data_IF_985469664352
#
_entry.id   IF_985469664352
#
_cell.length_a   1.000
_cell.length_b   1.000
_cell.length_c   1.000
_cell.angle_alpha   90.00
_cell.angle_beta   90.00
_cell.angle_gamma   90.00
#
_symmetry.space_group_name_H-M   'P 1'
#
loop_
_entity.id
_entity.type
_entity.pdbx_description
1 polymer ?
#
# COMPACT_ATOMS: atom_id res chain seq x y z
N UNK A 1 -6.00 -12.15 -2.86
CA UNK A 1 -4.83 -11.38 -1.73
C UNK A 1 -4.46 -10.23 -1.97
N UNK A 2 -4.39 -9.35 -1.13
CA UNK A 2 -4.01 -8.40 -1.11
C UNK A 2 -2.70 -8.00 0.45
N UNK A 3 -1.47 -7.98 -0.07
CA UNK A 3 -0.39 -7.86 0.35
C UNK A 3 -0.04 -5.95 0.80
N UNK A 4 -0.01 -5.96 2.11
CA UNK A 4 0.78 -3.97 2.65
C UNK A 4 1.55 -3.88 3.63
N UNK A 5 2.34 -2.97 2.99
CA UNK A 5 3.48 -2.79 3.57
C UNK A 5 3.29 -1.85 5.19
N UNK A 6 3.26 -2.46 5.95
CA UNK A 6 3.46 -1.87 7.27
C UNK A 6 4.11 -1.24 8.01
N UNK A 7 4.23 0.42 8.57
CA UNK A 7 4.61 1.41 9.10
C UNK A 7 5.67 0.80 9.76
N UNK A 8 6.87 1.03 9.86
CA UNK A 8 8.34 0.55 10.81
C UNK A 8 8.20 1.26 11.89
N UNK A 9 7.77 2.58 11.75
CA UNK A 9 7.74 3.24 13.31
C UNK A 9 6.14 3.06 13.92
N UNK A 10 5.48 1.97 13.33
CA UNK A 10 4.07 1.63 14.59
C UNK A 10 4.97 0.57 15.43
N UNK A 11 4.07 0.76 16.50
CA UNK A 11 4.65 -1.05 17.38
C UNK A 11 4.09 -2.11 16.47
N UNK A 12 4.30 -3.31 17.26
CA UNK A 12 3.65 -4.67 16.21
C UNK A 12 1.64 -4.80 16.76
N UNK A 13 1.72 -3.80 18.44
CA UNK A 13 0.63 -3.89 18.61
C UNK A 13 -0.50 -2.86 17.47
N UNK A 14 0.49 -1.58 17.67
CA UNK A 14 -0.35 -0.85 16.44
C UNK A 14 -0.59 -1.19 15.18
N UNK A 15 0.33 -1.80 14.73
CA UNK A 15 0.40 -2.81 13.35
C UNK A 15 -0.54 -3.58 13.61
N UNK A 16 -0.89 -4.65 14.44
CA UNK A 16 -2.07 -5.45 14.14
C UNK A 16 -3.52 -4.57 14.30
N UNK A 17 -3.69 -3.37 15.18
CA UNK A 17 -4.76 -2.78 15.25
C UNK A 17 -5.26 -2.01 13.47
N UNK A 18 -4.16 -1.42 12.88
CA UNK A 18 -3.87 -1.40 11.93
C UNK A 18 -4.36 -1.71 10.79
N UNK A 19 -4.08 -3.20 10.81
CA UNK A 19 -4.49 -4.23 10.00
C UNK A 19 -6.10 -4.63 10.04
N UNK A 20 -5.92 -4.79 11.53
CA UNK A 20 -7.54 -5.40 11.81
C UNK A 20 -8.75 -4.51 11.08
N UNK A 21 -8.43 -3.04 11.55
CA UNK A 21 -9.82 -2.10 11.32
C UNK A 21 -9.62 -2.06 9.20
N UNK A 22 -8.62 -2.08 8.80
CA UNK A 22 -8.94 -2.40 7.48
C UNK A 22 -9.09 -4.08 6.98
N UNK A 23 -9.51 -4.78 7.66
CA UNK A 23 -9.77 -6.15 7.11
C UNK A 23 -11.24 -6.38 7.76
N UNK A 24 -11.87 -5.37 8.60
CA UNK A 24 -13.23 -5.16 9.11
C UNK A 24 -13.53 -4.49 8.23
N UNK A 25 -12.96 -3.46 7.47
CA UNK A 25 -13.53 -2.39 6.52
C UNK A 25 -13.51 -2.74 5.16
N UNK A 26 -12.89 -3.87 4.49
CA UNK A 26 -13.06 -4.96 3.94
C UNK A 26 -14.04 -5.59 3.72
N UNK A 27 -14.29 -6.59 4.70
CA UNK A 27 -15.56 -7.81 5.28
C UNK A 27 -16.63 -7.28 5.14
N UNK A 28 -16.64 -5.49 5.66
CA UNK A 28 -18.13 -5.18 5.48
C UNK A 28 -18.49 -4.29 4.38
N UNK A 29 -17.61 -4.22 3.55
CA UNK A 29 -17.86 -3.05 2.37
C UNK A 29 -18.48 -4.45 1.27
N UNK A 30 -17.32 -5.50 1.11
CA UNK A 30 -17.46 -6.45 0.07
C UNK A 30 -18.28 -7.92 0.82
N UNK A 31 -19.10 -7.82 1.86
CA UNK A 31 -19.80 -8.71 2.58
C UNK A 31 -18.77 -10.37 2.21
N UNK A 32 -17.42 -9.95 2.89
CA UNK A 32 -16.97 -11.26 2.17
C UNK A 32 -16.04 -11.90 4.15
N UNK A 33 -15.50 -13.10 3.88
CA UNK A 33 -14.62 -12.77 5.30
C UNK A 33 -13.25 -13.05 4.64
N UNK A 34 -11.92 -13.00 5.64
CA UNK A 34 -11.31 -12.26 6.13
C UNK A 34 -10.59 -12.33 6.80
N UNK A 35 -9.28 -13.15 6.09
CA UNK A 35 -7.60 -13.66 7.00
C UNK A 35 -7.18 -12.71 6.54
N UNK A 36 -6.42 -12.61 7.88
CA UNK A 36 -4.84 -11.46 8.04
C UNK A 36 -3.92 -12.44 8.92
N UNK A 37 -2.44 -12.50 7.86
CA UNK A 37 -1.41 -13.04 8.65
C UNK A 37 -0.43 -11.95 8.06
N UNK A 38 0.26 -11.53 9.25
CA UNK A 38 0.91 -10.23 9.60
C UNK A 38 2.60 -11.07 9.54
N UNK A 39 3.63 -10.64 8.88
CA UNK A 39 4.94 -11.20 8.33
C UNK A 39 5.81 -10.01 9.33
N UNK A 40 6.89 -10.40 10.03
CA UNK A 40 8.35 -9.91 10.40
C UNK A 40 9.00 -9.79 9.44
N UNK A 41 9.58 -8.82 9.25
CA UNK A 41 10.57 -9.23 8.19
C UNK A 41 11.83 -10.19 8.62
N UNK A 42 12.39 -10.72 7.30
CA UNK A 42 13.34 -11.87 7.16
C UNK A 42 14.62 -11.13 7.86
N UNK A 43 15.01 -12.09 8.87
CA UNK A 43 16.66 -11.86 9.42
C UNK A 43 17.70 -11.17 8.32
N UNK A 44 17.72 -11.48 7.45
CA UNK A 44 18.88 -11.49 6.37
C UNK A 44 18.33 -9.95 5.44
N UNK A 45 17.05 -9.74 5.79
CA UNK A 45 16.41 -8.45 4.79
C UNK A 45 16.44 -7.41 5.62
N UNK A 46 15.35 -6.07 5.21
CA UNK A 46 14.90 -5.25 5.82
C UNK A 46 14.12 -5.24 6.76
N UNK A 47 14.98 -4.79 7.81
CA UNK A 47 14.37 -5.04 9.28
C UNK A 47 12.86 -3.96 9.32
N UNK A 48 12.78 -3.23 8.64
CA UNK A 48 11.42 -2.14 8.41
C UNK A 48 10.48 -2.91 7.39
N UNK A 49 10.76 -4.05 6.63
CA UNK A 49 9.63 -4.77 5.56
C UNK A 49 8.67 -5.84 6.83
N UNK A 50 8.56 -4.84 7.32
CA UNK A 50 6.94 -5.36 8.10
C UNK A 50 5.67 -5.27 6.82
N UNK A 51 5.05 -6.41 6.89
CA UNK A 51 3.97 -6.57 6.04
C UNK A 51 2.71 -7.10 6.42
N UNK A 52 1.84 -7.17 5.67
CA UNK A 52 0.53 -8.13 5.99
C UNK A 52 0.12 -9.06 4.67
N UNK A 53 -0.45 -10.15 4.73
CA UNK A 53 -1.41 -10.80 3.37
C UNK A 53 -2.80 -10.88 4.47
N UNK A 54 -3.61 -10.21 2.92
CA UNK A 54 -5.04 -10.32 3.30
C UNK A 54 -5.90 -11.11 2.79
N UNK A 55 -6.19 -12.19 2.76
CA UNK A 55 -7.16 -13.35 1.67
C UNK A 55 -8.30 -12.66 2.05
N UNK A 56 -9.02 -12.91 0.82
CA UNK A 56 -11.24 -12.46 1.00
C UNK A 56 -11.11 -13.91 0.19
N UNK A 57 -12.21 -14.05 0.83
CA UNK A 57 -13.14 -15.21 0.26
C UNK A 57 -13.82 -14.62 -1.26
N UNK A 58 -13.47 -15.09 -2.33
CA UNK A 58 -14.75 -15.15 -3.57
C UNK A 58 -15.89 -14.31 -3.57
N UNK A 59 -16.46 -15.08 -2.77
CA UNK A 59 -18.28 -15.03 -2.59
C UNK A 59 -18.37 -14.37 -1.36
N UNK A 60 -19.52 -13.81 -1.43
CA UNK A 60 -20.09 -13.37 0.38
C UNK A 60 -20.58 -14.11 0.67
N UNK A 61 -20.50 -14.23 2.54
CA UNK A 61 -20.83 -14.75 3.24
C UNK A 61 -22.11 -13.68 4.29
N UNK A 62 -23.17 -14.84 3.89
CA UNK A 62 -24.48 -14.68 4.85
C UNK A 62 -24.89 -15.61 5.44
N UNK A 63 -25.69 -15.02 6.70
CA UNK A 63 -25.77 -15.81 7.56
C UNK A 63 -27.39 -16.27 6.97
N UNK A 64 -27.55 -17.34 6.71
CA UNK A 64 -29.56 -18.02 6.26
C UNK A 64 -30.11 -17.90 7.76
N UNK A 65 -31.58 -18.26 7.00
CA UNK A 65 -32.92 -18.29 7.73
C UNK A 65 -32.51 -19.52 8.87
N UNK A 66 -31.89 -20.60 9.07
CA UNK A 66 -31.35 -21.36 9.70
C UNK A 66 -30.57 -21.48 10.64
N UNK A 67 -29.90 -20.11 10.72
CA UNK A 67 -28.60 -19.18 11.42
C UNK A 67 -26.93 -19.82 10.98
N UNK A 68 -27.58 -20.58 10.26
CA UNK A 68 -26.32 -21.36 9.33
C UNK A 68 -25.33 -20.27 8.55
N UNK A 69 -23.94 -19.76 8.41
CA UNK A 69 -23.13 -19.06 7.43
C UNK A 69 -23.02 -19.53 6.26
N UNK A 70 -23.18 -19.32 5.93
CA UNK A 70 -22.88 -20.12 4.10
C UNK A 70 -22.41 -18.81 2.92
N UNK A 71 -21.58 -19.66 2.05
CA UNK A 71 -20.65 -18.72 1.08
C UNK A 71 -21.96 -18.50 -0.10
N UNK A 72 -22.34 -17.27 -0.86
CA UNK A 72 -23.36 -17.55 -1.70
C UNK A 72 -22.98 -16.97 -2.77
N UNK A 73 -23.27 -15.48 -3.26
CA UNK A 73 -23.12 -14.73 -4.63
C UNK A 73 -21.92 -14.43 -4.53
N UNK A 74 -20.90 -14.28 -6.15
CA UNK A 74 -19.82 -13.89 -6.16
C UNK A 74 -19.33 -12.37 -5.78
N UNK A 75 -18.10 -11.87 -4.67
CA UNK A 75 -18.62 -10.57 -4.75
C UNK A 75 -18.11 -9.94 -5.83
N UNK A 76 -18.13 -8.65 -5.84
CA UNK A 76 -17.66 -8.00 -6.56
C UNK A 76 -16.25 -8.04 -7.11
N UNK A 77 -15.27 -7.81 -6.28
CA UNK A 77 -13.56 -8.63 -6.40
C UNK A 77 -13.69 -9.40 -7.58
N UNK A 78 -14.80 -10.62 -8.17
CA UNK A 78 -14.67 -11.78 -8.30
C UNK A 78 -15.32 -11.22 -9.36
N UNK A 79 -15.62 -10.51 -9.83
CA UNK A 79 -16.35 -10.22 -11.05
C UNK A 79 -16.07 -9.47 -12.12
N UNK A 80 -15.93 -9.74 -13.59
CA UNK A 80 -15.28 -9.56 -14.70
C UNK A 80 -15.88 -7.79 -14.69
N UNK A 81 -14.86 -7.35 -15.44
CA UNK A 81 -15.56 -5.71 -15.56
C UNK A 81 -16.89 -5.91 -16.72
N UNK A 82 -17.32 -6.74 -17.57
CA UNK A 82 -18.17 -7.13 -17.93
C UNK A 82 -19.50 -6.82 -17.18
N UNK A 83 -19.38 -7.77 -16.19
CA UNK A 83 -20.42 -8.44 -14.72
C UNK A 83 -20.37 -6.89 -14.11
N UNK A 84 -19.03 -5.96 -13.70
CA UNK A 84 -19.03 -4.91 -13.33
C UNK A 84 -20.13 -3.95 -13.80
N UNK A 85 -20.10 -3.34 -14.50
CA UNK A 85 -20.77 -2.80 -15.97
C UNK A 85 -22.23 -2.79 -15.86
N UNK A 86 -22.52 -3.96 -16.10
CA UNK A 86 -23.72 -4.46 -16.22
C UNK A 86 -24.42 -4.06 -14.72
N UNK A 87 -23.82 -4.15 -13.87
CA UNK A 87 -24.30 -3.89 -12.54
C UNK A 87 -23.92 -2.37 -11.94
N UNK A 88 -23.85 -1.25 -13.00
CA UNK A 88 -23.15 -0.35 -12.41
C UNK A 88 -22.21 -0.12 -11.27
N UNK A 89 -21.45 -0.88 -11.13
CA UNK A 89 -20.44 -0.60 -10.41
C UNK A 89 -18.97 -0.35 -10.95
N UNK A 90 -18.15 -0.07 -10.44
CA UNK A 90 -16.91 0.93 -11.13
C UNK A 90 -15.95 -0.81 -11.04
N UNK A 91 -15.40 -0.38 -12.08
CA UNK A 91 -14.36 -0.99 -13.03
C UNK A 91 -13.04 -1.49 -11.64
N UNK A 92 -12.89 -2.94 -12.09
CA UNK A 92 -11.98 -3.77 -10.92
C UNK A 92 -10.51 -2.46 -10.85
N UNK A 93 -10.24 -2.08 -11.73
CA UNK A 93 -9.12 -0.97 -11.84
C UNK A 93 -9.51 0.32 -10.85
N UNK A 94 -10.88 0.82 -11.01
CA UNK A 94 -11.22 1.86 -9.98
C UNK A 94 -11.56 1.65 -9.12
N UNK A 95 -11.85 0.23 -8.62
CA UNK A 95 -11.99 -0.49 -7.40
C UNK A 95 -10.17 -0.48 -6.48
N UNK A 96 -9.68 -1.12 -7.54
CA UNK A 96 -8.11 -1.23 -6.77
C UNK A 96 -7.49 0.17 -6.55
N UNK A 97 -8.07 1.37 -6.91
CA UNK A 97 -7.71 2.66 -6.65
C UNK A 97 -8.34 2.76 -4.88
N UNK A 98 -9.27 2.69 -4.84
CA UNK A 98 -10.15 3.42 -4.10
C UNK A 98 -9.97 1.86 -2.99
N UNK A 99 -9.24 0.85 -2.87
CA UNK A 99 -8.88 0.09 -1.89
C UNK A 99 -7.65 0.90 -1.55
N UNK A 100 -6.72 1.12 -2.30
CA UNK A 100 -5.54 1.38 -1.83
C UNK A 100 -5.17 3.06 -1.31
N UNK A 101 -6.34 3.89 -1.42
CA UNK A 101 -6.98 4.71 -1.27
C UNK A 101 -7.64 4.81 0.15
N UNK A 102 -8.08 4.26 0.40
CA UNK A 102 -8.95 3.55 1.94
C UNK A 102 -7.71 3.18 2.57
N UNK A 103 -6.52 2.19 2.15
CA UNK A 103 -5.48 1.92 3.16
C UNK A 103 -4.24 3.02 3.37
N UNK A 104 -3.96 4.05 2.63
CA UNK A 104 -3.58 5.32 3.01
C UNK A 104 -4.45 5.79 3.79
N UNK A 105 -5.58 6.32 3.92
CA UNK A 105 -6.01 6.91 4.82
C UNK A 105 -6.45 6.25 5.64
N UNK A 106 -6.70 5.08 6.13
CA UNK A 106 -6.34 4.34 7.81
C UNK A 106 -4.72 4.53 8.43
N UNK A 107 -3.59 4.35 7.68
CA UNK A 107 -2.21 4.00 7.82
C UNK A 107 -2.49 5.60 8.27
N UNK A 108 -2.55 6.64 7.25
CA UNK A 108 -2.09 7.79 8.02
C UNK A 108 -2.93 8.50 9.70
N UNK A 109 -4.36 8.11 9.55
CA UNK A 109 -4.99 8.02 10.57
C UNK A 109 -4.44 7.47 11.69
N UNK A 110 -3.98 6.17 11.69
CA UNK A 110 -2.75 5.31 12.76
C UNK A 110 -1.58 5.89 13.04
N UNK A 111 -1.31 6.45 12.45
CA UNK A 111 0.43 7.50 12.39
C UNK A 111 -0.01 8.27 12.88
N UNK A 112 -1.04 9.43 12.94
CA UNK A 112 -1.49 10.78 13.34
C UNK A 112 -1.84 10.36 14.65
N UNK A 113 -3.33 9.53 15.20
CA UNK A 113 -3.13 8.55 16.26
C UNK A 113 -1.82 8.71 17.34
N UNK A 114 -0.94 8.10 16.72
CA UNK A 114 0.44 7.43 17.75
C UNK A 114 1.40 8.44 17.52
N UNK A 115 1.24 9.98 17.19
CA UNK A 115 2.12 11.39 16.96
C UNK A 115 2.82 10.56 15.92
N UNK A 116 2.82 10.10 14.90
CA UNK A 116 4.17 10.03 13.99
C UNK A 116 3.90 10.82 13.11
N UNK A 117 4.86 11.32 12.57
CA UNK A 117 4.51 12.65 11.34
C UNK A 117 5.22 11.94 10.10
N UNK A 118 5.22 10.72 9.91
CA UNK A 118 5.48 9.89 8.26
C UNK A 118 4.06 9.80 8.47
N UNK A 119 3.84 9.97 6.38
CA UNK A 119 2.52 9.81 5.95
C UNK A 119 2.19 9.00 4.42
N UNK A 120 1.55 7.81 4.30
CA UNK A 120 2.12 7.88 3.10
C UNK A 120 0.55 8.41 1.97
N UNK A 121 0.97 7.89 0.36
CA UNK A 121 0.39 8.67 -0.43
C UNK A 121 -0.49 7.53 -1.58
N UNK A 122 -1.38 6.96 -1.74
CA UNK A 122 -2.01 5.78 -2.78
C UNK A 122 -1.66 6.08 -4.18
N UNK A 123 -1.35 7.65 -4.38
CA UNK A 123 -1.38 7.79 -5.56
C UNK A 123 0.18 7.74 -6.03
N UNK A 124 0.54 7.75 -7.81
CA UNK A 124 1.78 7.35 -8.07
C UNK A 124 2.46 9.15 -7.93
N UNK A 125 3.96 9.21 -8.08
CA UNK A 125 4.74 10.05 -8.24
C UNK A 125 3.98 10.82 -8.99
N UNK A 126 3.79 10.67 -10.57
CA UNK A 126 2.78 11.40 -11.81
C UNK A 126 1.69 11.96 -11.90
N UNK A 127 0.66 11.39 -10.40
CA UNK A 127 -0.52 11.59 -10.31
C UNK A 127 -0.25 13.07 -9.41
N UNK A 128 0.84 12.84 -8.61
CA UNK A 128 1.36 14.01 -7.29
C UNK A 128 1.60 15.08 -8.18
N UNK A 129 2.13 15.05 -9.19
CA UNK A 129 2.97 16.27 -9.53
C UNK A 129 4.13 16.33 -9.04
N UNK A 130 4.49 14.94 -8.87
CA UNK A 130 6.23 15.22 -8.61
C UNK A 130 6.58 14.74 -9.61
N UNK A 131 8.26 15.36 -10.19
CA UNK A 131 8.67 15.16 -10.91
C UNK A 131 10.42 13.92 -10.38
N UNK A 132 9.69 12.89 -9.39
CA UNK A 132 10.29 11.84 -8.90
C UNK A 132 10.45 10.41 -9.77
N UNK A 133 11.39 9.80 -10.11
CA UNK A 133 11.46 8.27 -10.78
C UNK A 133 11.28 7.33 -9.70
N UNK A 134 10.66 6.03 -10.24
CA UNK A 134 10.13 5.00 -9.85
C UNK A 134 11.18 4.06 -10.11
N UNK A 135 11.46 3.38 -8.34
CA UNK A 135 13.09 2.27 -8.76
C UNK A 135 12.29 1.11 -9.44
N UNK A 136 13.05 0.06 -9.76
CA UNK A 136 12.43 -1.70 -10.02
C UNK A 136 12.48 -2.53 -8.92
N UNK A 137 11.55 -3.21 -8.73
CA UNK A 137 11.75 -4.67 -8.10
C UNK A 137 12.91 -5.09 -8.66
N UNK A 138 13.59 -5.28 -7.83
CA UNK A 138 15.12 -6.23 -7.62
C UNK A 138 14.84 -7.28 -8.41
N UNK A 139 13.76 -8.24 -7.71
CA UNK A 139 13.48 -9.36 -7.84
C UNK A 139 14.77 -10.35 -6.43
N UNK A 140 14.03 -11.75 -6.38
CA UNK A 140 14.95 -12.19 -5.31
C UNK A 140 16.57 -12.28 -5.57
N UNK A 141 17.04 -12.84 -6.93
CA UNK A 141 18.45 -13.30 -7.29
C UNK A 141 19.52 -11.89 -7.37
N UNK A 142 18.64 -10.39 -7.99
CA UNK A 142 19.53 -9.52 -7.93
C UNK A 142 19.46 -9.20 -6.46
N UNK A 143 18.26 -8.90 -5.22
CA UNK A 143 18.54 -8.93 -4.39
C UNK A 143 19.74 -9.87 -3.30
N UNK A 144 19.57 -10.59 -3.50
CA UNK A 144 20.56 -11.86 -3.24
C UNK A 144 21.93 -11.82 -3.65
N UNK A 145 22.81 -11.15 -4.69
CA UNK A 145 23.64 -10.53 -5.68
C UNK A 145 24.31 -8.95 -5.23
N UNK A 146 23.08 -8.39 -4.86
CA UNK A 146 23.22 -6.99 -4.38
C UNK A 146 23.67 -7.44 -2.96
N UNK A 147 23.16 -8.09 -1.78
CA UNK A 147 23.38 -8.60 -0.69
C UNK A 147 24.91 -8.92 -0.46
N UNK A 148 25.50 -9.87 -1.38
CA UNK A 148 27.08 -10.06 -1.37
C UNK A 148 27.49 -8.80 -1.47
N UNK A 149 27.32 -8.07 -1.74
CA UNK A 149 28.02 -6.76 -2.79
C UNK A 149 28.33 -6.73 -4.52
N UNK A 150 27.71 -7.80 -5.02
CA UNK A 150 27.80 -8.22 -6.50
C UNK A 150 26.61 -6.95 -6.83
N UNK A 151 27.36 -5.65 -7.74
CA UNK A 151 26.33 -5.16 -8.37
C UNK A 151 25.55 -5.61 -9.14
N UNK A 152 24.52 -5.15 -9.73
CA UNK A 152 23.32 -5.71 -10.33
C UNK A 152 23.12 -4.37 -11.50
N UNK A 153 22.64 -4.78 -12.94
CA UNK A 153 22.15 -3.96 -13.95
C UNK A 153 20.91 -2.93 -12.92
N UNK A 154 19.80 -3.50 -12.35
CA UNK A 154 18.78 -3.07 -11.84
C UNK A 154 19.21 -2.45 -10.62
N UNK A 155 20.36 -2.98 -9.51
CA UNK A 155 20.63 -2.28 -8.82
C UNK A 155 21.60 -0.76 -9.00
N UNK A 156 21.96 -1.06 -10.10
CA UNK A 156 22.54 0.32 -10.41
C UNK A 156 21.91 1.49 -10.97
N UNK A 157 20.80 0.83 -11.67
CA UNK A 157 19.66 1.65 -12.21
C UNK A 157 19.04 2.41 -10.80
N UNK A 158 18.34 1.33 -9.90
CA UNK A 158 17.90 1.79 -8.51
C UNK A 158 18.58 2.62 -7.82
N UNK A 159 19.51 3.22 -7.66
CA UNK A 159 21.22 4.13 -7.48
C UNK A 159 20.90 5.06 -7.96
N UNK A 160 21.03 4.79 -9.30
CA UNK A 160 20.99 6.24 -10.06
C UNK A 160 19.50 6.85 -9.97
N UNK A 161 18.41 6.43 -9.78
CA UNK A 161 16.86 6.59 -9.59
C UNK A 161 16.88 7.71 -8.17
N UNK A 162 17.37 7.01 -7.16
CA UNK A 162 17.35 7.45 -5.93
C UNK A 162 18.42 8.45 -6.03
N UNK A 163 19.47 8.44 -6.61
CA UNK A 163 20.43 9.63 -6.68
C UNK A 163 19.57 10.95 -7.63
N UNK A 164 19.00 10.83 -8.13
CA UNK A 164 17.90 12.14 -9.04
C UNK A 164 17.33 12.31 -8.06
N UNK A 165 16.58 11.52 -7.69
CA UNK A 165 14.94 12.28 -6.87
C UNK A 165 15.40 12.61 -5.75
N UNK A 166 16.45 12.33 -4.84
CA UNK A 166 17.17 13.15 -4.00
C UNK A 166 17.88 14.70 -4.27
N UNK A 167 18.30 14.73 -5.60
CA UNK A 167 18.37 16.01 -6.21
C UNK A 167 17.53 16.89 -6.41
N UNK A 168 16.45 15.97 -6.84
CA UNK A 168 14.62 17.19 -6.93
C UNK A 168 14.36 17.26 -5.96
N UNK A 169 14.07 16.48 -4.85
CA UNK A 169 13.66 16.75 -3.38
C UNK A 169 14.55 17.75 -3.16
N UNK A 170 15.70 18.11 -3.44
CA UNK A 170 16.67 19.30 -3.02
C UNK A 170 16.53 20.51 -3.67
N UNK A 171 16.00 20.49 -4.65
CA UNK A 171 16.08 21.36 -5.58
C UNK A 171 14.50 22.42 -5.27
N UNK A 172 13.32 21.10 -4.62
CA UNK A 172 12.17 21.46 -4.43
C UNK A 172 12.09 22.74 -2.98
N UNK A 173 13.18 21.97 -1.75
CA UNK A 173 13.39 22.70 -0.77
C UNK A 173 13.98 24.11 -1.16
N UNK A 174 15.07 24.17 -1.91
CA UNK A 174 15.60 25.46 -2.31
C UNK A 174 14.79 26.55 -2.96
N UNK A 175 13.58 26.00 -3.81
CA UNK A 175 12.61 26.74 -4.67
C UNK A 175 11.93 27.23 -3.72
N UNK A 176 11.26 26.68 -2.59
CA UNK A 176 10.25 27.13 -1.66
C UNK A 176 11.14 28.07 -0.89
N UNK A 177 12.41 27.89 -0.53
CA UNK A 177 13.03 28.76 0.06
C UNK A 177 13.18 30.14 -0.51
N UNK A 178 13.18 30.12 -1.48
CA UNK A 178 13.83 31.49 -2.28
C UNK A 178 12.47 31.89 -2.58
N UNK A 179 11.35 31.40 -2.67
CA UNK A 179 9.89 32.18 -3.19
C UNK A 179 9.68 32.52 -1.84
N UNK A 180 9.80 32.05 -0.76
CA UNK A 180 9.43 32.64 0.68
C UNK A 180 10.21 34.10 1.07
N UNK A 181 11.53 33.88 0.71
CA UNK A 181 12.24 35.37 0.92
C UNK A 181 11.48 35.87 -0.15
N UNK A 182 11.27 36.22 -1.07
CA UNK A 182 10.75 36.94 -2.65
C UNK A 182 9.20 37.45 -2.12
N UNK A 183 8.59 37.11 -1.38
CA UNK A 183 7.46 37.10 -1.10
C UNK A 183 6.94 38.10 0.13
N UNK A 184 8.32 38.05 1.05
CA UNK A 184 8.60 38.91 2.30
C UNK A 184 8.92 40.36 2.04
N UNK A 185 9.96 40.59 0.48
CA UNK A 185 9.90 42.31 -0.16
C UNK A 185 9.03 42.39 -0.47
#
# INVERSE_FOLDING_TARGET
>A
EIVVNLPHELSGRLRMMLVNDFAKDLANQYGVAVDVAIHTPDAQGDNRNHHAHIMLTTRKLERLESGRVALTSKSQLEMSNTQLKERGLPSAREELKAIREQWANITNKHLKEAKIDARIDHRSHKDRGLELLPTKKLGWEASALERKGIKTATGDYNRKVEEYNHAMQQLAIIEKSLNAVTEQR
#
